data_IF_981939006442
#
_entry.id   IF_981939006442
#
_cell.length_a   1.000
_cell.length_b   1.000
_cell.length_c   1.000
_cell.angle_alpha   90.00
_cell.angle_beta   90.00
_cell.angle_gamma   90.00
#
_symmetry.space_group_name_H-M   'P 1'
#
loop_
_entity.id
_entity.type
_entity.pdbx_description
1 polymer ?
#
# COMPACT_ATOMS: atom_id res chain seq x y z
N UNK A 1 -37.63 -61.26 5.00
CA UNK A 1 -38.02 -60.12 3.43
C UNK A 1 -38.21 -59.20 4.51
N UNK A 2 -37.39 -57.64 4.00
CA UNK A 2 -36.60 -57.39 3.36
C UNK A 2 -35.95 -55.76 3.02
N UNK A 3 -34.76 -55.89 3.71
CA UNK A 3 -34.19 -54.08 3.66
C UNK A 3 -34.62 -53.15 2.82
N UNK A 4 -35.06 -52.09 3.34
CA UNK A 4 -35.25 -51.65 2.31
C UNK A 4 -33.82 -50.14 1.82
N UNK A 5 -33.26 -50.46 1.23
CA UNK A 5 -32.39 -49.87 0.09
C UNK A 5 -33.02 -48.06 -0.50
N UNK A 6 -32.46 -47.16 -0.35
CA UNK A 6 -32.07 -46.23 -1.37
C UNK A 6 -33.15 -45.26 -2.20
N UNK A 7 -31.97 -43.97 -2.93
CA UNK A 7 -32.80 -43.73 -3.86
C UNK A 7 -33.38 -42.76 -3.60
N UNK A 8 -32.89 -40.80 -3.64
CA UNK A 8 -32.40 -40.33 -4.76
C UNK A 8 -33.64 -39.76 -5.26
N UNK A 9 -34.29 -38.50 -5.33
CA UNK A 9 -33.35 -37.60 -6.36
C UNK A 9 -34.01 -36.05 -6.62
N UNK A 10 -33.04 -35.28 -7.09
CA UNK A 10 -33.41 -34.56 -8.40
C UNK A 10 -34.49 -33.30 -8.36
N UNK A 11 -33.83 -32.07 -7.92
CA UNK A 11 -33.68 -30.92 -8.38
C UNK A 11 -32.64 -30.26 -8.65
N UNK A 12 -31.70 -30.04 -9.98
CA UNK A 12 -32.07 -29.62 -11.06
C UNK A 12 -31.80 -28.51 -11.45
N UNK A 13 -30.78 -27.67 -11.73
CA UNK A 13 -30.59 -27.09 -12.71
C UNK A 13 -29.48 -27.06 -13.53
N UNK A 14 -29.02 -26.84 -14.98
CA UNK A 14 -27.98 -27.44 -15.43
C UNK A 14 -27.46 -25.87 -16.19
N UNK A 15 -26.35 -25.78 -16.22
CA UNK A 15 -25.79 -24.38 -16.99
C UNK A 15 -23.91 -24.93 -17.05
N UNK A 16 -24.22 -25.53 -18.54
CA UNK A 16 -22.54 -25.85 -19.11
C UNK A 16 -21.79 -24.67 -19.36
N UNK A 17 -20.41 -24.54 -19.15
CA UNK A 17 -19.64 -23.67 -19.79
C UNK A 17 -18.08 -24.07 -19.40
N UNK A 18 -17.94 -24.36 -20.47
CA UNK A 18 -16.48 -24.85 -20.64
C UNK A 18 -15.44 -23.68 -20.42
N UNK A 19 -14.77 -23.07 -19.89
CA UNK A 19 -13.48 -22.50 -20.40
C UNK A 19 -12.04 -22.95 -19.40
N UNK A 20 -11.41 -23.33 -19.88
CA UNK A 20 -9.63 -23.71 -18.76
C UNK A 20 -9.73 -22.92 -18.44
N UNK A 21 -8.67 -22.82 -17.51
CA UNK A 21 -7.93 -21.79 -17.07
C UNK A 21 -8.11 -20.50 -15.75
N UNK A 22 -7.61 -20.66 -14.89
CA UNK A 22 -7.20 -18.94 -14.23
C UNK A 22 -6.23 -19.31 -12.73
N UNK A 23 -4.95 -19.37 -12.63
CA UNK A 23 -4.28 -19.49 -11.57
C UNK A 23 -4.47 -18.80 -10.46
N UNK A 24 -4.69 -19.28 -9.46
CA UNK A 24 -5.03 -18.39 -8.08
C UNK A 24 -3.22 -17.84 -7.93
N UNK A 25 -3.21 -16.48 -8.66
CA UNK A 25 -1.77 -15.81 -8.33
C UNK A 25 -2.08 -15.21 -7.42
N UNK A 26 -1.34 -15.75 -6.05
CA UNK A 26 -0.35 -14.30 -4.80
C UNK A 26 -1.92 -14.89 -3.64
N UNK A 27 -2.02 -15.04 -3.03
CA UNK A 27 -1.94 -14.23 -1.54
C UNK A 27 -0.67 -13.53 -1.72
N UNK A 28 -0.51 -12.31 -1.53
CA UNK A 28 0.50 -10.82 -1.72
C UNK A 28 0.26 -11.13 0.06
N UNK A 29 0.78 -11.91 1.11
CA UNK A 29 1.03 -11.29 2.42
C UNK A 29 1.19 -9.88 2.48
N UNK A 30 0.50 -9.12 2.60
CA UNK A 30 0.86 -7.80 2.65
C UNK A 30 1.54 -7.70 4.20
N UNK A 31 2.90 -7.11 3.69
CA UNK A 31 3.74 -6.61 5.25
C UNK A 31 2.95 -5.50 5.60
N UNK A 32 3.18 -5.76 7.30
CA UNK A 32 2.67 -4.08 7.55
C UNK A 32 3.41 -2.82 7.31
N UNK A 33 2.37 -2.11 6.20
CA UNK A 33 2.97 -0.88 5.68
C UNK A 33 3.71 -0.38 7.11
N UNK A 34 5.02 0.57 7.30
CA UNK A 34 6.00 0.80 8.09
C UNK A 34 5.30 2.35 8.41
N UNK A 35 5.31 1.87 9.76
CA UNK A 35 4.86 3.16 10.60
C UNK A 35 5.85 3.37 11.39
N UNK A 36 6.13 4.83 11.06
CA UNK A 36 7.15 5.57 11.76
C UNK A 36 6.51 6.17 13.06
N UNK A 37 6.86 6.16 14.32
CA UNK A 37 6.29 6.36 15.49
C UNK A 37 7.28 6.87 15.98
N UNK A 38 7.50 8.09 16.15
CA UNK A 38 8.60 8.79 16.93
C UNK A 38 7.38 10.36 17.30
N UNK A 39 7.92 10.69 18.54
CA UNK A 39 6.94 12.04 18.53
C UNK A 39 5.39 12.42 18.62
N UNK A 40 4.81 11.24 18.29
CA UNK A 40 3.34 11.34 18.18
C UNK A 40 2.89 11.38 16.90
N UNK A 41 3.98 11.84 15.46
CA UNK A 41 3.98 11.34 14.55
C UNK A 41 3.78 10.20 13.60
N UNK A 42 2.51 9.49 13.47
CA UNK A 42 2.18 8.28 12.78
C UNK A 42 2.21 8.78 10.96
N UNK A 43 2.99 7.88 10.37
CA UNK A 43 3.20 8.01 9.23
C UNK A 43 3.28 6.63 8.68
N UNK A 44 2.61 6.09 7.00
CA UNK A 44 2.22 4.83 6.90
C UNK A 44 2.03 5.38 5.17
N UNK A 45 2.36 4.15 4.46
CA UNK A 45 2.31 4.07 2.85
C UNK A 45 1.68 2.70 3.03
N UNK A 46 0.68 3.22 1.64
CA UNK A 46 -0.15 2.30 1.40
C UNK A 46 -0.42 2.66 -0.56
N UNK A 47 -0.54 1.27 -1.15
CA UNK A 47 0.17 0.12 -0.95
C UNK A 47 1.80 0.15 -0.84
N UNK A 48 2.45 -0.94 0.37
CA UNK A 48 3.58 -1.10 0.43
C UNK A 48 4.18 -2.86 1.45
N UNK A 49 4.68 -3.76 0.21
CA UNK A 49 5.07 -3.26 -0.91
C UNK A 49 4.33 -3.01 -1.92
N UNK A 50 4.74 -2.28 -3.55
CA UNK A 50 4.32 -1.62 -4.42
C UNK A 50 5.07 -1.67 -5.28
N UNK A 51 4.55 -2.06 -6.47
CA UNK A 51 4.88 -2.23 -8.01
C UNK A 51 5.40 -0.94 -8.17
N UNK A 52 6.84 -0.92 -9.44
CA UNK A 52 7.13 -0.08 -9.92
C UNK A 52 5.92 0.75 -10.71
N UNK A 53 6.05 1.72 -10.72
CA UNK A 53 5.27 2.87 -11.65
C UNK A 53 3.79 2.88 -10.81
N UNK A 54 3.74 2.08 -9.82
CA UNK A 54 2.27 2.76 -9.28
C UNK A 54 1.93 4.06 -8.21
N UNK A 55 0.94 4.35 -8.16
CA UNK A 55 0.42 5.28 -7.22
C UNK A 55 0.54 4.80 -5.58
N UNK A 56 1.02 5.17 -4.64
CA UNK A 56 1.07 5.24 -3.39
C UNK A 56 1.03 5.91 -2.49
N UNK A 57 0.04 6.09 -1.65
CA UNK A 57 -0.68 7.14 -0.44
C UNK A 57 0.06 7.06 0.09
N UNK A 58 0.79 8.63 0.89
CA UNK A 58 1.25 8.74 2.17
C UNK A 58 0.62 9.01 3.02
N UNK A 59 0.41 8.85 4.41
CA UNK A 59 -0.86 9.11 4.95
C UNK A 59 -0.25 9.34 6.06
N UNK A 60 -0.16 10.71 7.26
CA UNK A 60 0.51 10.71 8.80
C UNK A 60 -0.55 11.82 9.51
N UNK A 61 0.59 12.46 10.49
CA UNK A 61 0.11 13.13 11.44
C UNK A 61 1.45 13.43 11.54
N UNK A 62 1.78 14.78 12.26
CA UNK A 62 2.54 15.74 12.71
C UNK A 62 2.63 15.96 14.07
N UNK A 63 2.11 14.80 14.74
CA UNK A 63 1.89 15.39 16.47
C UNK A 63 0.97 16.68 16.53
N UNK A 64 0.22 16.80 16.37
CA UNK A 64 -0.90 17.76 16.86
C UNK A 64 -0.12 19.60 16.26
N UNK A 65 1.34 19.58 15.82
CA UNK A 65 1.65 20.67 15.06
C UNK A 65 1.03 20.63 13.66
N UNK A 66 1.57 22.05 12.92
CA UNK A 66 0.95 22.77 11.65
C UNK A 66 1.73 21.44 10.62
N UNK A 67 1.31 21.34 9.53
CA UNK A 67 1.22 20.84 8.17
C UNK A 67 2.49 20.23 7.82
N UNK A 68 2.22 19.68 6.72
CA UNK A 68 3.01 18.98 6.00
C UNK A 68 4.21 19.87 5.35
N UNK A 69 5.18 20.07 5.27
CA UNK A 69 6.20 20.90 5.03
C UNK A 69 6.91 20.78 3.49
N UNK A 70 7.11 19.46 3.66
CA UNK A 70 7.91 18.88 2.34
C UNK A 70 7.70 17.21 2.78
N UNK A 71 7.81 16.40 1.07
CA UNK A 71 7.52 15.01 0.69
C UNK A 71 8.28 14.72 -0.40
N UNK A 72 9.35 13.69 -0.31
CA UNK A 72 10.06 13.57 -1.35
C UNK A 72 11.16 12.55 -0.95
N UNK A 73 12.14 12.54 -1.91
CA UNK A 73 13.07 11.64 -1.89
C UNK A 73 14.41 11.89 -1.05
N UNK A 74 14.68 10.84 -0.28
CA UNK A 74 15.99 11.04 0.94
C UNK A 74 17.35 11.57 -0.31
N UNK A 75 17.89 12.41 0.42
CA UNK A 75 19.27 12.74 -0.37
C UNK A 75 20.11 11.48 -0.36
N UNK A 76 20.93 11.44 -1.45
CA UNK A 76 22.08 10.35 -1.52
C UNK A 76 21.49 9.13 -1.23
N UNK A 77 20.11 8.81 -1.60
CA UNK A 77 19.56 7.21 -2.28
C UNK A 77 19.26 7.02 -3.28
N UNK A 78 18.85 6.01 -3.66
CA UNK A 78 17.93 5.80 -4.92
C UNK A 78 16.79 6.20 -4.67
N UNK A 79 16.44 7.28 -5.81
CA UNK A 79 15.02 7.85 -5.80
C UNK A 79 13.14 6.88 -5.85
N UNK A 80 13.12 6.96 -4.82
CA UNK A 80 11.37 5.61 -4.93
C UNK A 80 10.54 6.68 -5.86
N UNK A 81 10.34 7.98 -5.44
CA UNK A 81 9.21 8.88 -6.44
C UNK A 81 9.88 9.46 -7.66
N UNK A 82 9.01 8.90 -8.61
CA UNK A 82 8.92 9.73 -10.02
C UNK A 82 8.45 10.81 -9.56
N UNK A 83 8.78 12.48 -9.78
CA UNK A 83 8.42 13.76 -9.90
C UNK A 83 7.69 13.83 -8.68
N UNK A 84 6.88 14.94 -8.59
CA UNK A 84 6.01 15.37 -7.83
C UNK A 84 4.89 14.54 -6.88
N UNK A 85 5.68 14.75 -5.35
CA UNK A 85 4.05 14.30 -4.38
C UNK A 85 2.92 15.51 -4.49
N UNK A 86 2.03 14.82 -4.25
CA UNK A 86 0.32 15.96 -4.42
C UNK A 86 -0.07 15.27 -2.89
N UNK A 87 0.40 16.98 -2.31
CA UNK A 87 -0.65 16.94 -1.36
C UNK A 87 -2.11 16.82 -1.30
N UNK A 88 -2.97 15.89 -1.08
CA UNK A 88 -4.53 15.37 -0.81
C UNK A 88 -4.98 16.37 -0.30
N UNK A 89 -4.36 16.59 1.32
CA UNK A 89 -5.51 16.63 2.36
C UNK A 89 -4.21 16.66 3.36
N UNK A 90 -4.23 18.08 3.93
CA UNK A 90 -3.25 18.68 4.97
C UNK A 90 -3.80 19.60 6.42
N UNK A 91 -4.11 18.65 6.97
CA UNK A 91 -4.94 19.60 8.50
C UNK A 91 -4.20 19.21 9.73
N UNK A 92 -4.63 20.16 10.53
CA UNK A 92 -4.49 19.66 12.31
C UNK A 92 -4.52 17.95 12.59
N UNK A 93 -5.10 17.36 12.31
CA UNK A 93 -5.35 16.00 12.22
C UNK A 93 -4.80 14.77 11.60
N UNK A 94 -4.12 15.60 10.37
CA UNK A 94 -3.08 14.78 9.67
C UNK A 94 -2.98 15.18 8.42
N UNK A 95 -2.41 14.26 7.55
CA UNK A 95 -2.47 14.82 6.03
C UNK A 95 -2.18 13.67 5.11
N UNK A 96 -2.71 13.42 3.98
CA UNK A 96 -2.55 12.85 2.66
C UNK A 96 -1.98 13.42 1.61
N UNK A 97 -1.01 12.52 1.21
CA UNK A 97 -0.14 12.43 0.08
C UNK A 97 -0.45 11.50 -1.18
N UNK A 98 -0.09 11.57 -2.15
CA UNK A 98 -0.26 10.88 -3.21
C UNK A 98 1.34 10.91 -4.37
N UNK A 99 1.99 9.68 -4.52
CA UNK A 99 3.04 9.83 -5.03
C UNK A 99 2.81 8.77 -5.90
N UNK A 100 3.94 8.73 -6.74
CA UNK A 100 4.16 7.56 -8.04
C UNK A 100 5.79 7.35 -7.39
N UNK A 101 5.50 5.73 -7.69
CA UNK A 101 6.90 4.80 -7.47
C UNK A 101 7.87 4.92 -8.99
N UNK A 102 8.74 4.93 -8.68
CA UNK A 102 9.66 5.03 -10.38
C UNK A 102 9.81 3.98 -10.98
N UNK A 103 9.38 3.62 -12.45
CA UNK A 103 9.10 2.41 -12.69
C UNK A 103 10.27 1.74 -13.36
N UNK A 104 11.41 2.87 -13.22
CA UNK A 104 12.37 2.26 -13.26
C UNK A 104 13.68 1.18 -12.12
N UNK A 105 12.84 1.35 -10.71
CA UNK A 105 13.41 0.46 -9.67
C UNK A 105 13.14 -0.98 -9.92
N UNK A 106 14.32 -1.82 -9.57
CA UNK A 106 14.29 -3.02 -9.52
C UNK A 106 14.10 -3.07 -7.84
N UNK A 107 13.54 -4.20 -7.60
CA UNK A 107 13.58 -4.57 -6.19
C UNK A 107 14.77 -4.32 -5.15
N UNK A 108 13.82 -3.53 -3.93
CA UNK A 108 14.23 -3.08 -2.48
C UNK A 108 13.22 -2.20 -2.00
N UNK A 109 14.21 -1.17 -1.36
CA UNK A 109 13.50 -0.25 -0.32
C UNK A 109 14.14 0.97 -0.20
N UNK A 110 13.37 2.10 -1.07
CA UNK A 110 14.04 3.09 -0.94
C UNK A 110 13.25 4.37 -0.25
N UNK A 111 14.17 5.36 0.70
CA UNK A 111 13.76 6.17 1.96
C UNK A 111 13.30 7.63 1.35
N UNK A 112 11.92 7.90 1.70
CA UNK A 112 11.17 8.59 1.46
C UNK A 112 11.11 9.70 2.66
N UNK A 113 11.41 11.15 2.58
CA UNK A 113 11.64 12.11 3.98
C UNK A 113 10.04 12.83 3.56
N UNK A 114 10.11 12.72 5.09
CA UNK A 114 8.44 13.50 5.35
C UNK A 114 9.11 14.88 6.25
N UNK A 115 8.83 15.94 6.06
CA UNK A 115 9.12 16.53 6.47
C UNK A 115 8.10 17.99 7.23
N UNK A 116 8.33 17.98 8.88
CA UNK A 116 6.72 18.69 9.47
C UNK A 116 7.30 20.16 9.68
N UNK A 117 6.47 20.93 9.97
CA UNK A 117 7.26 22.45 9.64
C UNK A 117 7.90 22.90 11.00
N UNK A 118 6.75 22.31 12.11
CA UNK A 118 7.40 22.41 13.99
C UNK A 118 8.52 21.12 14.16
N UNK A 119 8.02 20.17 13.63
CA UNK A 119 9.25 18.36 13.79
C UNK A 119 10.34 18.83 13.09
N UNK A 120 11.10 17.79 13.32
CA UNK A 120 12.13 17.17 12.69
C UNK A 120 11.90 15.98 11.12
N UNK A 121 12.46 16.24 10.44
CA UNK A 121 11.98 15.74 9.25
C UNK A 121 12.28 13.61 9.58
N UNK A 122 11.42 12.69 8.95
CA UNK A 122 10.85 11.75 8.92
C UNK A 122 11.69 10.95 8.17
N UNK A 123 12.36 9.70 7.92
CA UNK A 123 12.57 8.99 6.90
C UNK A 123 11.85 7.48 7.02
N UNK A 124 10.72 6.95 5.99
CA UNK A 124 10.18 5.92 5.77
C UNK A 124 10.71 5.09 4.76
N UNK A 125 10.28 4.00 4.62
CA UNK A 125 11.21 2.68 3.40
C UNK A 125 9.81 2.88 2.96
N UNK A 126 10.01 2.96 1.45
CA UNK A 126 9.42 2.67 0.01
C UNK A 126 9.39 1.06 -0.36
N UNK A 127 9.20 -0.14 -0.12
CA UNK A 127 9.49 -1.10 -0.91
C UNK A 127 9.06 -1.50 -1.85
N UNK A 128 9.52 -2.07 -2.91
CA UNK A 128 9.16 -1.93 -4.21
C UNK A 128 9.68 -3.83 -4.47
N UNK A 129 8.60 -4.10 -5.59
CA UNK A 129 8.90 -5.80 -5.60
C UNK A 129 8.15 -5.72 -7.48
#
# INVERSE_FOLDING_TARGET
MTTRSMLAALAGLVAVGTTTGLISVANASAAPSPTLDRAGARIQVTPNPVAPGQEITITGSCGGGPRVAYIGNAPGHPYPLDGAVRIVKDDPDGFVAKARVAANLGDGAGPVVVDCVTTRAETILVTHV
#
